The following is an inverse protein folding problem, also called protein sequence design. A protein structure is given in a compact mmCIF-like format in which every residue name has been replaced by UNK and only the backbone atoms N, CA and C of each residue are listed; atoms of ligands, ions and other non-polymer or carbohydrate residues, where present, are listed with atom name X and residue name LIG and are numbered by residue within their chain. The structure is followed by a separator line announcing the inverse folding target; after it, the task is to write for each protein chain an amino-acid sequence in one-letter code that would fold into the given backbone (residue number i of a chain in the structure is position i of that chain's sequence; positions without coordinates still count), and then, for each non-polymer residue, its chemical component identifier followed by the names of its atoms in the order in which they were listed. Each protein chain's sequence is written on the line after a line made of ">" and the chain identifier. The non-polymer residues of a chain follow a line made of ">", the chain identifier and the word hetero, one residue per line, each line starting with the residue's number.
data_IF_637517965408
#
_entry.id   IF_637517965408
#
_cell.length_a   1.000
_cell.length_b   1.000
_cell.length_c   1.000
_cell.angle_alpha   90.00
_cell.angle_beta   90.00
_cell.angle_gamma   90.00
#
_symmetry.space_group_name_H-M   'P 1'
#
loop_
_entity.id
_entity.type
_entity.pdbx_description
1 polymer ?
#
# COMPACT_ATOMS: atom_id res chain seq x y z
N UNK A 1 3.71 5.55 -16.49
CA UNK A 1 4.01 4.54 -15.49
C UNK A 1 4.51 4.98 -14.23
N UNK A 2 3.58 5.61 -13.29
CA UNK A 2 4.34 6.00 -12.02
C UNK A 2 2.77 5.56 -11.57
N UNK A 3 3.30 4.51 -10.43
CA UNK A 3 2.71 4.32 -9.28
C UNK A 3 1.98 5.38 -8.35
N UNK A 4 0.65 5.36 -8.35
CA UNK A 4 0.35 6.20 -7.27
C UNK A 4 0.95 6.06 -5.88
N UNK A 5 1.65 5.23 -5.54
CA UNK A 5 1.89 5.10 -4.05
C UNK A 5 0.81 4.94 -3.17
N UNK A 6 -0.09 4.33 -3.41
CA UNK A 6 -1.30 3.69 -3.33
C UNK A 6 -1.55 1.83 -3.01
N UNK A 7 -1.81 1.48 -1.47
CA UNK A 7 -1.63 0.30 -1.34
C UNK A 7 -0.19 -0.39 -0.95
N UNK A 8 -0.45 -1.62 -0.85
CA UNK A 8 0.98 -2.20 -0.37
C UNK A 8 2.20 -2.31 -1.59
N UNK A 9 3.82 -1.51 -1.58
CA UNK A 9 4.35 -1.32 -2.15
C UNK A 9 5.07 -2.94 -3.15
N UNK A 10 4.98 -3.02 -4.00
CA UNK A 10 5.82 -4.16 -4.39
C UNK A 10 7.17 -4.06 -5.16
N UNK A 11 7.50 -2.81 -5.89
CA UNK A 11 8.63 -2.42 -6.66
C UNK A 11 8.32 -0.72 -6.19
N UNK A 12 10.07 -0.11 -6.04
CA UNK A 12 10.28 1.12 -6.50
C UNK A 12 10.21 2.10 -7.52
N UNK A 13 10.25 3.02 -7.40
CA UNK A 13 10.26 3.74 -8.97
C UNK A 13 11.80 3.38 -9.68
N UNK A 14 12.75 3.06 -9.00
CA UNK A 14 13.77 2.55 -9.91
C UNK A 14 13.75 1.12 -10.60
N UNK A 15 12.67 0.37 -10.52
CA UNK A 15 12.09 -0.92 -11.01
C UNK A 15 12.90 -2.10 -10.25
N UNK A 16 13.41 -1.60 -8.72
CA UNK A 16 13.67 -3.17 -7.51
C UNK A 16 12.59 -3.50 -6.86
N UNK A 17 12.94 -4.12 -6.83
CA UNK A 17 11.62 -5.23 -5.63
C UNK A 17 12.13 -4.13 -4.54
N UNK A 18 10.91 -3.81 -3.69
CA UNK A 18 10.88 -3.40 -2.25
C UNK A 18 11.13 -4.57 -1.35
N UNK A 19 11.98 -4.10 -0.09
CA UNK A 19 11.89 -4.68 1.15
C UNK A 19 11.14 -4.79 1.94
N UNK A 20 10.64 -5.31 3.42
CA UNK A 20 10.01 -5.15 4.45
C UNK A 20 10.93 -5.31 5.40
N UNK A 21 11.15 -4.38 6.08
CA UNK A 21 11.57 -4.70 7.45
C UNK A 21 10.83 -3.82 8.70
N UNK A 22 11.40 -4.34 10.12
CA UNK A 22 10.86 -3.58 11.14
C UNK A 22 12.06 -2.25 11.73
N UNK A 23 10.81 -1.59 12.06
CA UNK A 23 11.77 -0.04 12.78
C UNK A 23 12.65 -0.42 14.00
N UNK A 24 13.82 0.08 13.97
CA UNK A 24 14.49 -0.28 15.54
C UNK A 24 15.12 1.17 15.95
N UNK A 25 14.58 2.14 15.22
CA UNK A 25 14.39 3.47 16.31
C UNK A 25 13.68 3.58 17.12
N UNK A 26 14.53 4.27 18.01
CA UNK A 26 13.64 5.23 19.33
C UNK A 26 12.45 5.47 19.15
N UNK A 27 11.84 5.94 18.24
CA UNK A 27 10.92 6.60 17.82
C UNK A 27 9.52 6.05 17.46
N UNK A 28 10.19 5.18 16.25
CA UNK A 28 9.18 4.08 15.78
C UNK A 28 9.57 2.63 16.24
N UNK A 29 9.64 2.14 17.24
CA UNK A 29 10.63 0.91 17.86
C UNK A 29 9.10 -0.32 17.12
N UNK A 30 9.87 -0.94 16.94
CA UNK A 30 8.81 -2.43 15.96
C UNK A 30 7.79 -2.06 15.19
N UNK A 31 7.72 -0.73 13.90
CA UNK A 31 6.86 -0.11 13.06
C UNK A 31 7.58 -1.00 12.03
N UNK A 32 6.67 -1.58 11.04
CA UNK A 32 6.71 -2.08 9.88
C UNK A 32 6.89 -1.32 9.11
N UNK A 33 8.09 -1.03 7.94
CA UNK A 33 7.66 -0.27 6.68
C UNK A 33 8.88 -1.16 5.97
N UNK A 34 8.24 -0.73 4.51
CA UNK A 34 8.20 -0.87 3.02
C UNK A 34 9.63 -0.04 2.39
N UNK A 35 10.87 -0.35 1.77
CA UNK A 35 11.96 0.53 1.23
C UNK A 35 12.38 -0.01 -0.08
N UNK A 36 13.30 0.60 -0.59
CA UNK A 36 13.83 0.64 -2.02
C UNK A 36 15.11 0.29 -0.81
N UNK A 37 15.77 -0.97 -1.64
CA UNK A 37 17.17 -1.53 -0.67
C UNK A 37 18.09 -0.43 -1.48
N UNK A 38 17.92 0.34 -2.14
CA UNK A 38 19.76 1.35 -2.75
C UNK A 38 19.03 2.44 -2.58
N UNK A 39 17.50 2.53 -1.54
CA UNK A 39 17.35 4.04 -0.78
C UNK A 39 17.92 4.50 0.44
N UNK A 40 18.13 5.19 0.71
CA UNK A 40 18.73 6.06 2.23
C UNK A 40 18.17 7.27 2.12
N UNK A 41 18.11 7.96 3.12
CA UNK A 41 17.23 8.89 3.97
C UNK A 41 17.25 10.32 3.36
N UNK A 42 18.38 10.15 2.33
CA UNK A 42 18.56 11.62 1.75
C UNK A 42 18.06 11.58 -0.13
N UNK A 43 17.48 10.35 0.06
CA UNK A 43 17.36 10.13 -1.43
C UNK A 43 15.63 9.97 -1.67
N UNK A 44 14.52 11.00 -1.60
CA UNK A 44 13.90 11.01 -2.23
C UNK A 44 13.51 10.22 -3.78
N UNK A 45 14.19 9.77 -4.33
CA UNK A 45 13.82 9.15 -5.56
C UNK A 45 13.50 7.37 -4.97
N UNK A 46 14.07 7.13 -3.81
CA UNK A 46 13.43 6.30 -3.49
C UNK A 46 12.39 5.83 -2.43
N UNK A 47 11.43 4.43 -2.41
CA UNK A 47 10.59 4.03 -1.84
C UNK A 47 10.90 4.41 -0.50
N UNK A 48 10.12 4.56 0.77
CA UNK A 48 10.49 4.57 1.78
C UNK A 48 8.50 4.78 1.98
N UNK A 49 7.69 3.48 2.50
CA UNK A 49 6.53 3.92 3.04
C UNK A 49 6.48 3.07 4.37
N UNK A 50 5.33 3.16 5.25
CA UNK A 50 4.98 2.22 6.07
C UNK A 50 3.61 1.53 5.98
N UNK A 51 3.93 -0.03 6.80
CA UNK A 51 3.08 -1.14 6.51
C UNK A 51 1.48 -0.73 6.34
N UNK A 52 1.39 0.11 8.01
CA UNK A 52 0.23 0.19 8.42
C UNK A 52 -0.98 1.06 7.21
N UNK A 53 -0.13 2.04 6.91
CA UNK A 53 -0.51 3.13 6.33
C UNK A 53 -0.79 2.60 4.57
N UNK A 54 -0.13 1.80 4.39
CA UNK A 54 -0.41 1.09 3.23
C UNK A 54 -1.62 -0.06 3.63
N UNK A 55 -1.98 -0.48 4.57
CA UNK A 55 -2.46 -1.55 4.86
C UNK A 55 -4.07 -0.51 4.57
N UNK A 56 -4.54 0.62 5.42
CA UNK A 56 -5.08 1.37 5.69
C UNK A 56 -5.67 1.90 4.16
N UNK A 57 -5.18 1.88 3.26
CA UNK A 57 -5.13 2.17 1.81
C UNK A 57 -6.27 1.32 1.17
N UNK A 58 -5.24 0.13 1.47
CA UNK A 58 -6.26 -1.33 0.93
C UNK A 58 -7.69 -1.78 1.03
N UNK A 59 -7.27 -1.70 2.87
CA UNK A 59 -8.96 -1.38 3.46
C UNK A 59 -10.20 -0.77 2.92
N UNK A 60 -9.38 0.70 2.60
CA UNK A 60 -10.85 1.66 2.13
C UNK A 60 -10.56 1.25 0.75
N UNK A 61 -10.33 0.69 -0.06
CA UNK A 61 -10.26 0.13 -1.57
C UNK A 61 -10.91 -1.18 -1.42
N UNK A 62 -10.84 -1.75 -0.75
CA UNK A 62 -11.64 -3.16 -0.46
C UNK A 62 -12.94 -2.41 -0.22
N UNK A 63 -13.35 -1.98 0.80
CA UNK A 63 -14.20 -1.12 1.21
C UNK A 63 -15.38 -1.11 0.04
N UNK A 64 -14.56 0.05 -0.89
CA UNK A 64 -15.28 0.55 -2.01
C UNK A 64 -15.49 -0.49 -2.71
N UNK A 65 -15.01 -1.69 -3.21
CA UNK A 65 -15.25 -2.89 -4.01
C UNK A 65 -16.54 -3.50 -3.78
N UNK A 66 -16.26 -3.80 -2.24
CA UNK A 66 -17.43 -4.61 -1.74
C UNK A 66 -18.88 -3.79 -1.44
N UNK A 67 -19.27 -2.46 -1.80
CA UNK A 67 -19.86 -1.47 -2.06
C UNK A 67 -20.66 -1.90 -3.55
N UNK A 68 -19.75 -1.89 -4.40
CA UNK A 68 -20.25 -1.93 -5.51
C UNK A 68 -20.04 -3.60 -5.46
N UNK A 69 -19.62 -4.53 -5.28
CA UNK A 69 -20.28 -5.62 -5.29
C UNK A 69 -21.88 -6.01 -4.95
N UNK A 70 -22.30 -5.26 -3.63
CA UNK A 70 -23.55 -5.23 -2.99
C UNK A 70 -24.52 -4.56 -4.04
N UNK A 71 -24.16 -3.39 -4.09
CA UNK A 71 -24.88 -2.87 -5.44
C UNK A 71 -25.40 -4.04 -6.66
N UNK A 72 -24.68 -4.32 -7.19
CA UNK A 72 -24.41 -5.29 -8.26
C UNK A 72 -25.12 -6.60 -7.91
N UNK A 73 -24.89 -6.99 -6.97
CA UNK A 73 -26.03 -8.28 -6.40
C UNK A 73 -27.38 -7.90 -6.55
N UNK A 74 -27.95 -6.62 -5.86
CA UNK A 74 -29.45 -6.26 -5.78
C UNK A 74 -29.57 -5.96 -6.71
N UNK A 75 -29.07 -5.06 -7.84
CA UNK A 75 -29.55 -5.36 -9.49
C UNK A 75 -29.89 -6.46 -9.70
N UNK A 76 -29.28 -7.82 -9.75
CA UNK A 76 -29.56 -8.89 -10.65
C UNK A 76 -30.31 -9.44 -9.37
N UNK A 77 -30.91 -9.54 -8.42
CA UNK A 77 -32.08 -10.00 -7.49
C UNK A 77 -33.65 -9.19 -8.01
N UNK A 78 -33.34 -7.96 -8.78
CA UNK A 78 -34.54 -7.04 -9.13
C UNK A 78 -34.79 -6.73 -10.35
N UNK A 79 -33.86 -7.79 -11.11
CA UNK A 79 -34.23 -8.04 -12.21
C UNK A 79 -34.73 -9.70 -13.09
N UNK A 80 -34.62 -10.07 -11.56
CA UNK A 80 -35.49 -11.75 -11.81
C UNK A 80 -36.59 -11.52 -11.53
#
# INVERSE_FOLDING_TARGET
>A
MGDTGRGLPTYCRCGTRVIRLTSKTITNPGRLFHKCPYGDENNRHHLFKWTDESMVEEIEDMKQKFDEIERASSTFEKGL
#
